data_IF_061915722761
#
_entry.id   IF_061915722761
#
_cell.length_a   1.000
_cell.length_b   1.000
_cell.length_c   1.000
_cell.angle_alpha   90.00
_cell.angle_beta   90.00
_cell.angle_gamma   90.00
#
_symmetry.space_group_name_H-M   'P 1'
#
loop_
_entity.id
_entity.type
_entity.pdbx_description
1 polymer ?
#
# COMPACT_ATOMS: atom_id res chain seq x y z
N UNK A 1 -82.07 -3.59 -4.01
CA UNK A 1 -82.10 -2.57 -5.36
C UNK A 1 -80.54 -2.40 -5.22
N UNK A 2 -80.28 -2.08 -6.04
CA UNK A 2 -79.34 -1.70 -7.30
C UNK A 2 -79.00 -0.06 -6.47
N UNK A 3 -77.53 0.26 -5.97
CA UNK A 3 -77.56 1.69 -6.71
C UNK A 3 -76.12 1.52 -6.28
N UNK A 4 -75.17 1.59 -7.48
CA UNK A 4 -73.88 2.44 -7.83
C UNK A 4 -73.56 3.72 -7.83
N UNK A 5 -73.03 3.85 -6.98
CA UNK A 5 -72.01 5.52 -7.13
C UNK A 5 -70.55 5.54 -7.14
N UNK A 6 -70.26 5.69 -8.44
CA UNK A 6 -68.68 5.71 -8.81
C UNK A 6 -68.22 7.26 -8.66
N UNK A 7 -67.23 7.04 -7.75
CA UNK A 7 -66.19 8.53 -7.65
C UNK A 7 -65.76 8.41 -6.40
N UNK A 8 -64.33 8.70 -6.78
CA UNK A 8 -63.27 9.62 -7.43
C UNK A 8 -61.83 8.95 -7.44
N UNK A 9 -60.63 8.89 -8.16
CA UNK A 9 -59.85 8.24 -8.03
C UNK A 9 -58.85 9.91 -7.73
N UNK A 10 -58.33 9.41 -6.37
CA UNK A 10 -57.18 10.50 -5.65
C UNK A 10 -56.02 10.10 -6.21
N UNK A 11 -55.13 10.33 -7.04
CA UNK A 11 -53.61 9.66 -7.25
C UNK A 11 -53.26 10.43 -6.10
N UNK A 12 -52.37 9.88 -4.97
CA UNK A 12 -51.64 10.02 -4.31
C UNK A 12 -50.48 9.54 -4.75
N UNK A 13 -49.57 10.59 -5.57
CA UNK A 13 -48.12 10.49 -5.30
C UNK A 13 -47.52 10.11 -4.10
N UNK A 14 -47.27 9.04 -4.02
CA UNK A 14 -45.98 8.37 -2.44
C UNK A 14 -45.13 8.82 -2.67
N UNK A 15 -45.21 9.57 -1.85
CA UNK A 15 -43.32 10.21 -1.69
C UNK A 15 -42.81 9.61 -0.99
N UNK A 16 -41.88 8.31 -1.26
CA UNK A 16 -41.04 7.78 -0.68
C UNK A 16 -40.19 8.27 0.50
N UNK A 17 -41.00 8.22 1.58
CA UNK A 17 -40.18 8.25 2.85
C UNK A 17 -39.06 7.59 3.11
N UNK A 18 -37.97 7.22 2.78
CA UNK A 18 -37.12 6.50 3.23
C UNK A 18 -36.53 6.84 4.48
N UNK A 19 -36.78 6.11 5.79
CA UNK A 19 -36.05 6.70 7.27
C UNK A 19 -34.80 6.41 7.07
N UNK A 20 -34.19 7.05 7.28
CA UNK A 20 -32.54 7.82 7.54
C UNK A 20 -32.09 6.86 8.50
N UNK A 21 -31.78 5.75 8.36
CA UNK A 21 -31.26 4.89 9.38
C UNK A 21 -29.71 5.15 9.73
N UNK A 22 -29.64 5.69 11.02
CA UNK A 22 -28.50 6.38 11.20
C UNK A 22 -27.20 4.87 11.86
N UNK A 23 -26.63 5.37 10.94
CA UNK A 23 -25.88 3.67 10.89
C UNK A 23 -25.33 3.98 12.41
N UNK A 24 -25.31 2.47 13.19
CA UNK A 24 -24.75 2.74 14.30
C UNK A 24 -23.49 2.70 14.32
N UNK A 25 -22.45 3.10 14.32
CA UNK A 25 -21.06 3.54 14.90
C UNK A 25 -20.98 1.85 15.69
N UNK A 26 -20.42 1.07 15.38
CA UNK A 26 -19.63 -0.34 15.81
C UNK A 26 -18.53 0.19 17.08
N UNK A 27 -18.71 -0.48 18.45
CA UNK A 27 -18.57 0.46 19.34
C UNK A 27 -16.61 0.04 18.97
N UNK A 28 -15.86 1.52 19.22
CA UNK A 28 -14.61 2.22 19.01
C UNK A 28 -13.72 0.97 19.84
N UNK A 29 -13.25 -0.22 19.31
CA UNK A 29 -12.56 -0.61 19.87
C UNK A 29 -11.24 -0.15 19.86
N UNK A 30 -10.81 -0.10 21.14
CA UNK A 30 -10.10 0.72 21.68
C UNK A 30 -8.18 0.15 21.55
N UNK A 31 -7.67 0.71 20.31
CA UNK A 31 -6.19 0.21 19.79
C UNK A 31 -5.60 -0.57 20.92
N UNK A 32 -5.87 0.33 22.21
CA UNK A 32 -4.42 0.11 23.43
C UNK A 32 -4.63 -1.52 23.63
N UNK A 33 -5.18 -2.44 23.55
CA UNK A 33 -5.63 -3.72 24.78
C UNK A 33 -4.58 -4.93 23.66
N UNK A 34 -4.83 -4.92 22.03
CA UNK A 34 -3.71 -6.20 21.26
C UNK A 34 -2.18 -5.73 21.25
N UNK A 35 -1.73 -4.13 21.27
CA UNK A 35 -0.61 -4.32 21.30
C UNK A 35 0.63 -4.51 22.24
N UNK A 36 0.19 -5.43 23.29
CA UNK A 36 0.95 -6.13 24.55
C UNK A 36 1.53 -7.40 23.92
N UNK A 37 0.74 -8.54 23.16
CA UNK A 37 0.10 -9.92 22.78
C UNK A 37 1.28 -10.48 21.57
N UNK A 38 1.65 -9.41 20.90
CA UNK A 38 2.66 -9.78 19.31
C UNK A 38 4.32 -9.18 19.10
N UNK A 39 5.15 -8.86 20.24
CA UNK A 39 6.26 -8.56 19.73
C UNK A 39 7.03 -9.86 19.24
N UNK A 40 5.78 -10.70 18.16
CA UNK A 40 7.02 -11.15 16.93
C UNK A 40 8.06 -10.53 16.80
N UNK A 41 9.20 -10.96 16.31
CA UNK A 41 10.45 -10.52 15.63
C UNK A 41 10.13 -10.24 14.29
N UNK A 42 9.18 -9.25 13.84
CA UNK A 42 9.12 -9.21 12.65
C UNK A 42 10.23 -8.32 11.70
N UNK A 43 11.03 -9.83 10.92
CA UNK A 43 12.14 -9.45 10.20
C UNK A 43 11.41 -9.11 8.91
N UNK A 44 11.36 -8.23 8.56
CA UNK A 44 12.23 -7.66 7.01
C UNK A 44 12.73 -8.39 6.44
N UNK A 45 12.19 -9.15 5.07
CA UNK A 45 12.69 -9.86 3.70
C UNK A 45 13.63 -9.06 3.60
N UNK A 46 13.19 -7.83 3.15
CA UNK A 46 14.35 -6.44 2.34
C UNK A 46 14.98 -5.99 3.47
N UNK A 47 16.10 -5.69 3.00
CA UNK A 47 17.38 -4.81 3.58
C UNK A 47 18.10 -3.74 2.65
N UNK A 48 17.82 -2.59 3.82
CA UNK A 48 18.17 -1.12 3.52
C UNK A 48 19.55 -1.37 3.20
N UNK A 49 19.54 -0.46 1.94
CA UNK A 49 21.30 -0.55 1.04
C UNK A 49 21.16 1.15 0.60
N UNK A 50 22.45 1.41 0.71
CA UNK A 50 23.03 2.78 -0.12
C UNK A 50 23.78 2.38 -1.14
N UNK A 51 23.34 3.41 -2.60
CA UNK A 51 24.04 3.47 -3.71
C UNK A 51 25.64 3.92 -3.17
N UNK A 52 26.75 3.23 -3.22
CA UNK A 52 28.05 3.73 -3.69
C UNK A 52 28.76 4.33 -3.70
N UNK A 53 28.33 3.68 -5.54
CA UNK A 53 29.16 4.07 -6.65
C UNK A 53 27.93 3.74 -7.63
N UNK A 54 28.28 4.28 -8.89
CA UNK A 54 27.67 4.02 -10.28
C UNK A 54 28.68 4.21 -11.39
N UNK A 55 28.24 3.41 -12.54
CA UNK A 55 28.95 3.15 -13.71
C UNK A 55 27.39 3.38 -14.83
N UNK A 56 27.23 4.15 -15.37
CA UNK A 56 26.42 4.60 -16.62
C UNK A 56 26.89 4.55 -17.83
N UNK A 57 26.16 4.06 -18.82
CA UNK A 57 26.46 3.44 -20.21
C UNK A 57 24.99 4.08 -21.16
N UNK A 58 25.29 3.61 -22.41
CA UNK A 58 24.01 3.60 -23.44
C UNK A 58 22.91 2.71 -22.99
N UNK A 59 22.85 1.56 -21.80
CA UNK A 59 22.26 0.95 -21.97
C UNK A 59 21.83 0.86 -20.35
N UNK A 60 21.69 1.34 -19.74
CA UNK A 60 21.89 1.67 -18.11
C UNK A 60 22.58 1.71 -17.55
N UNK A 61 23.09 1.34 -16.35
CA UNK A 61 23.74 1.60 -15.01
C UNK A 61 24.05 0.20 -14.41
N UNK A 62 25.23 0.16 -14.11
CA UNK A 62 25.97 -0.40 -13.25
C UNK A 62 26.02 -0.09 -11.61
N UNK A 63 25.25 -0.39 -10.42
CA UNK A 63 25.14 0.18 -9.30
C UNK A 63 26.16 -0.74 -8.12
N UNK A 64 26.68 -0.13 -8.06
CA UNK A 64 27.27 -0.30 -6.15
C UNK A 64 26.99 -0.38 -5.17
N UNK A 65 26.25 -1.11 -4.26
CA UNK A 65 25.52 -1.13 -2.92
C UNK A 65 26.30 -1.54 -2.19
N UNK A 66 25.75 -0.91 -0.73
CA UNK A 66 26.35 -1.07 0.10
C UNK A 66 25.30 -1.39 1.46
N UNK A 67 25.12 -2.70 1.74
CA UNK A 67 24.16 -3.28 3.11
C UNK A 67 25.19 -2.70 4.51
N UNK A 68 23.86 -2.77 5.39
CA UNK A 68 24.38 -2.05 6.83
C UNK A 68 25.19 -2.73 7.23
N UNK A 69 25.04 -4.45 7.03
CA UNK A 69 26.68 -5.33 7.09
C UNK A 69 27.95 -4.49 6.66
N UNK A 70 28.11 -3.81 5.93
CA UNK A 70 29.07 -3.76 4.82
C UNK A 70 28.92 -4.23 3.92
N UNK A 71 27.88 -5.44 3.74
CA UNK A 71 28.09 -6.22 2.21
C UNK A 71 27.76 -5.37 1.27
N UNK A 72 29.05 -5.67 0.15
CA UNK A 72 29.07 -4.96 -1.16
C UNK A 72 28.01 -5.75 -2.59
N UNK A 73 27.31 -5.41 -2.88
CA UNK A 73 26.51 -5.81 -3.86
C UNK A 73 26.61 -4.76 -5.11
N UNK A 74 26.69 -6.13 -6.54
CA UNK A 74 26.34 -5.26 -7.74
C UNK A 74 25.33 -5.67 -8.38
N UNK A 75 24.54 -4.59 -9.29
CA UNK A 75 23.42 -4.83 -9.90
C UNK A 75 23.55 -4.09 -11.23
N UNK A 76 22.94 -4.54 -12.18
CA UNK A 76 22.59 -4.22 -13.43
C UNK A 76 21.13 -3.60 -13.37
N UNK A 77 20.93 -2.17 -13.59
CA UNK A 77 19.86 -1.87 -13.95
C UNK A 77 19.70 -0.76 -15.08
N UNK A 78 18.21 -0.63 -15.78
CA UNK A 78 18.30 -0.36 -17.19
C UNK A 78 18.43 1.02 -17.10
N UNK A 79 18.06 2.01 -15.92
CA UNK A 79 17.66 3.66 -15.86
C UNK A 79 19.24 4.03 -15.28
N UNK A 80 19.48 5.21 -16.21
CA UNK A 80 20.66 6.31 -15.58
C UNK A 80 19.95 7.36 -15.02
N UNK A 81 19.00 7.11 -13.76
CA UNK A 81 18.42 8.65 -13.39
C UNK A 81 18.87 7.99 -11.68
N UNK A 82 19.73 7.31 -11.36
CA UNK A 82 19.79 6.81 -10.05
C UNK A 82 21.15 7.62 -9.81
N UNK A 83 21.00 8.32 -8.31
CA UNK A 83 22.06 8.94 -8.00
C UNK A 83 22.88 8.12 -6.40
N UNK A 84 24.09 8.46 -6.86
CA UNK A 84 24.43 7.77 -5.51
C UNK A 84 24.53 8.84 -3.99
N UNK A 85 24.08 7.44 -3.43
CA UNK A 85 23.32 8.25 -1.71
C UNK A 85 22.47 7.60 -1.93
N UNK A 86 21.55 7.95 -2.66
CA UNK A 86 19.85 6.52 -2.71
C UNK A 86 19.85 5.47 -1.93
N UNK A 87 18.96 5.40 -0.58
CA UNK A 87 18.20 4.30 -0.72
C UNK A 87 17.80 3.43 -1.28
N UNK A 88 17.91 2.28 -1.58
CA UNK A 88 17.17 1.03 -1.66
C UNK A 88 17.16 -0.21 -0.50
N UNK A 89 16.50 -0.82 -1.26
CA UNK A 89 15.73 -1.95 -0.82
C UNK A 89 16.28 -3.16 -1.55
N UNK A 90 16.89 -4.48 -0.48
CA UNK A 90 17.73 -5.22 -1.09
C UNK A 90 16.64 -6.57 -0.73
N UNK A 91 16.29 -7.15 -1.68
CA UNK A 91 15.42 -9.03 -1.50
C UNK A 91 16.52 -9.66 -1.32
N UNK A 92 16.59 -10.63 0.00
CA UNK A 92 17.07 -11.61 -0.45
C UNK A 92 16.43 -12.95 -0.53
N UNK A 93 16.33 -14.13 -1.51
CA UNK A 93 16.11 -14.99 -1.57
C UNK A 93 17.20 -16.14 -2.11
N UNK A 94 17.29 -17.53 -1.28
CA UNK A 94 17.74 -18.86 -1.69
C UNK A 94 19.13 -18.62 -2.36
N UNK A 95 19.66 -17.47 -1.23
CA UNK A 95 21.63 -16.84 -1.51
C UNK A 95 21.72 -16.02 -2.84
N UNK A 96 20.22 -15.52 -3.53
CA UNK A 96 20.51 -14.42 -4.28
C UNK A 96 19.79 -13.30 -3.96
N UNK A 97 20.29 -11.73 -4.52
CA UNK A 97 20.04 -10.71 -4.04
C UNK A 97 19.15 -9.89 -5.25
N UNK A 98 18.15 -8.98 -5.01
CA UNK A 98 17.15 -8.62 -5.58
C UNK A 98 17.24 -7.17 -5.60
N UNK A 99 17.22 -5.98 -6.58
CA UNK A 99 17.30 -4.61 -6.20
C UNK A 99 15.89 -4.59 -6.07
N UNK A 100 15.18 -4.06 -4.83
CA UNK A 100 13.96 -3.19 -5.17
C UNK A 100 14.13 -1.52 -4.72
N UNK A 101 13.94 -1.17 -6.58
CA UNK A 101 13.60 0.46 -6.20
C UNK A 101 12.08 0.76 -5.76
N UNK A 102 12.59 1.39 -4.86
CA UNK A 102 11.83 2.32 -3.81
C UNK A 102 11.58 3.79 -4.99
N UNK A 103 10.55 4.02 -5.69
CA UNK A 103 10.48 5.09 -6.42
C UNK A 103 10.14 6.17 -4.87
N UNK A 104 11.01 6.79 -5.04
CA UNK A 104 11.02 8.14 -3.90
C UNK A 104 9.84 8.09 -3.19
N UNK A 105 10.37 7.87 -1.59
CA UNK A 105 9.37 8.39 -0.79
C UNK A 105 9.39 9.80 -0.82
N UNK A 106 8.72 10.76 -1.32
CA UNK A 106 8.52 12.35 -1.37
C UNK A 106 6.82 12.06 -1.65
#
# INVERSE_FOLDING_TARGET
MKTTVKTLTAIIAGICFCPIVTAQTKPQINPTQNAANHRGHYTSPYRPGTITGIISGPYGSILFVELEDKTKLRFHHPSTRIVRGDRVLVFQKKGEYYLVEAANPQ
#
